data_IF_001684100010
#
_entry.id   IF_001684100010
#
_cell.length_a   1.000
_cell.length_b   1.000
_cell.length_c   1.000
_cell.angle_alpha   90.00
_cell.angle_beta   90.00
_cell.angle_gamma   90.00
#
_symmetry.space_group_name_H-M   'P 1'
#
loop_
_entity.id
_entity.type
_entity.pdbx_description
1 polymer ?
#
# COMPACT_ATOMS: atom_id res chain seq x y z
N UNK A 1 8.58 25.82 8.14
CA UNK A 1 7.20 25.20 7.06
C UNK A 1 7.57 25.58 5.49
N UNK A 2 8.07 23.83 4.97
CA UNK A 2 7.46 23.57 3.55
C UNK A 2 6.70 23.86 3.11
N UNK A 3 5.50 25.45 2.50
CA UNK A 3 4.05 25.10 2.25
C UNK A 3 4.13 23.82 0.77
N UNK A 4 3.30 22.95 1.30
CA UNK A 4 2.55 22.00 0.29
C UNK A 4 2.29 22.88 -0.85
N UNK A 5 3.04 22.73 -1.89
CA UNK A 5 3.02 23.19 -3.48
C UNK A 5 1.82 22.69 -3.62
N UNK A 6 0.58 23.66 -4.41
CA UNK A 6 -0.58 22.75 -4.46
C UNK A 6 -0.29 22.34 -5.96
N UNK A 7 -1.29 20.92 -5.53
CA UNK A 7 -1.02 19.57 -6.59
C UNK A 7 -1.40 20.18 -7.44
N UNK A 8 -0.51 19.48 -8.48
CA UNK A 8 -1.07 19.52 -10.11
C UNK A 8 -1.60 18.63 -10.73
N UNK A 9 -2.38 19.16 -12.17
CA UNK A 9 -3.61 18.09 -12.47
C UNK A 9 -2.98 16.53 -12.56
N UNK A 10 -1.95 16.35 -12.47
CA UNK A 10 -1.34 15.23 -12.93
C UNK A 10 -1.16 14.43 -11.46
N UNK A 11 -1.30 14.99 -10.49
CA UNK A 11 -1.66 14.51 -8.65
C UNK A 11 -2.64 14.22 -8.81
N UNK A 12 -3.81 15.10 -9.30
CA UNK A 12 -5.11 14.82 -8.65
C UNK A 12 -5.14 13.72 -10.05
N UNK A 13 -5.07 13.62 -11.15
CA UNK A 13 -5.59 12.71 -11.87
C UNK A 13 -4.52 11.45 -11.46
N UNK A 14 -3.85 11.14 -10.56
CA UNK A 14 -3.38 9.74 -10.25
C UNK A 14 -3.50 9.43 -9.25
N UNK A 15 -4.14 10.63 -8.20
CA UNK A 15 -4.50 10.43 -6.63
C UNK A 15 -2.97 10.53 -6.36
N UNK A 16 -1.99 10.76 -7.04
CA UNK A 16 -0.47 10.98 -6.17
C UNK A 16 -0.32 11.70 -5.80
N UNK A 17 0.46 11.72 -4.06
CA UNK A 17 0.86 12.20 -3.18
C UNK A 17 2.18 11.37 -2.48
N UNK A 18 3.18 12.44 -2.07
CA UNK A 18 4.22 11.88 -1.12
C UNK A 18 3.89 11.90 0.43
N UNK A 19 3.89 10.21 0.66
CA UNK A 19 4.17 9.67 2.07
C UNK A 19 5.15 10.21 2.58
N UNK A 20 6.52 10.43 2.86
CA UNK A 20 7.64 10.78 2.76
C UNK A 20 8.58 11.49 1.93
N UNK A 21 8.28 13.10 1.06
CA UNK A 21 8.58 13.63 0.13
C UNK A 21 10.07 12.95 -0.61
N UNK A 22 10.36 13.10 -1.77
CA UNK A 22 11.95 12.29 -2.10
C UNK A 22 12.02 10.90 -1.68
N UNK A 23 11.41 10.31 -1.19
CA UNK A 23 11.41 8.72 -0.26
C UNK A 23 10.51 8.02 -0.75
N UNK A 24 9.14 8.22 -0.59
CA UNK A 24 7.94 6.91 -0.67
C UNK A 24 7.02 7.77 -0.83
N UNK A 25 6.24 7.55 -2.48
CA UNK A 25 4.93 8.16 -2.67
C UNK A 25 3.96 7.13 -2.77
N UNK A 26 3.00 7.46 -2.98
CA UNK A 26 1.55 6.55 -3.62
C UNK A 26 0.65 7.36 -3.77
N UNK A 27 0.36 6.19 -5.22
CA UNK A 27 -0.55 6.53 -6.51
C UNK A 27 -1.99 5.64 -6.23
N UNK A 28 -2.76 5.66 -7.53
CA UNK A 28 -3.78 5.01 -8.35
C UNK A 28 -2.60 4.66 -9.47
N UNK A 29 -3.45 3.67 -9.93
CA UNK A 29 -2.62 2.89 -11.74
C UNK A 29 -2.77 4.36 -12.25
N UNK A 30 -1.56 4.59 -13.37
CA UNK A 30 -2.10 5.20 -14.23
C UNK A 30 -3.13 3.98 -15.33
N UNK A 31 -4.35 5.13 -15.76
CA UNK A 31 -5.25 4.57 -16.39
C UNK A 31 -5.23 5.59 -17.62
N UNK A 32 -4.65 6.83 -17.49
CA UNK A 32 -4.70 8.00 -18.45
C UNK A 32 -3.06 8.15 -18.79
N UNK A 33 -2.88 8.40 -19.99
CA UNK A 33 -1.62 8.87 -20.52
C UNK A 33 -0.71 9.74 -19.90
N UNK A 34 0.77 10.09 -20.09
CA UNK A 34 1.57 10.69 -19.77
C UNK A 34 2.19 10.58 -18.43
N UNK A 35 1.91 9.58 -18.38
CA UNK A 35 2.63 8.60 -17.25
C UNK A 35 3.71 8.40 -17.26
N UNK A 36 4.79 8.54 -17.99
CA UNK A 36 6.56 8.00 -18.00
C UNK A 36 6.51 9.73 -17.94
N UNK A 37 6.30 10.97 -18.40
CA UNK A 37 6.99 12.33 -18.13
C UNK A 37 6.59 12.54 -16.68
N UNK A 38 5.36 12.12 -16.65
CA UNK A 38 4.68 12.52 -14.45
C UNK A 38 5.42 11.77 -13.86
N UNK A 39 5.96 10.74 -14.12
CA UNK A 39 6.77 10.08 -12.88
C UNK A 39 8.39 10.64 -13.68
N UNK A 40 9.28 10.62 -14.41
CA UNK A 40 10.41 11.17 -14.63
C UNK A 40 10.50 12.49 -13.67
N UNK A 41 9.49 13.37 -13.96
CA UNK A 41 9.35 14.61 -13.35
C UNK A 41 9.40 14.72 -11.69
N UNK A 42 8.89 13.66 -11.22
CA UNK A 42 9.34 13.02 -9.35
C UNK A 42 10.60 12.36 -9.16
N UNK A 43 11.46 12.14 -10.20
CA UNK A 43 12.52 11.14 -10.51
C UNK A 43 12.13 9.37 -9.35
N UNK A 44 10.68 9.33 -9.84
CA UNK A 44 10.38 7.81 -9.17
C UNK A 44 11.47 6.77 -10.30
N UNK A 45 12.07 6.28 -9.14
CA UNK A 45 12.84 5.15 -9.60
C UNK A 45 12.82 3.80 -9.34
N UNK A 46 11.26 3.40 -8.74
CA UNK A 46 10.80 2.07 -8.45
C UNK A 46 9.48 2.03 -8.12
N UNK A 47 8.27 1.42 -8.84
CA UNK A 47 7.15 0.84 -8.21
C UNK A 47 6.57 -0.16 -7.37
N UNK A 48 5.95 0.19 -6.38
CA UNK A 48 5.50 -1.30 -5.57
C UNK A 48 4.19 -1.79 -5.89
N UNK A 49 4.63 -2.62 -6.88
CA UNK A 49 2.79 -3.00 -6.98
C UNK A 49 2.06 -4.15 -6.56
N UNK A 50 0.86 -3.16 -5.55
CA UNK A 50 0.17 -4.00 -4.64
C UNK A 50 -0.86 -4.78 -4.99
N UNK A 51 -0.98 -5.15 -6.49
CA UNK A 51 -2.11 -5.62 -7.33
C UNK A 51 -1.53 -6.98 -6.91
N UNK A 52 -0.16 -7.15 -7.27
CA UNK A 52 1.14 -8.40 -7.65
C UNK A 52 1.20 -8.45 -9.19
N UNK A 53 2.02 -9.44 -9.15
CA UNK A 53 2.04 -10.01 -10.56
C UNK A 53 0.60 -10.60 -11.36
N UNK A 54 0.30 -9.56 -12.08
CA UNK A 54 -0.88 -9.75 -13.38
C UNK A 54 -0.08 -9.97 -14.84
N UNK A 55 0.75 -10.97 -15.40
CA UNK A 55 1.24 -10.89 -16.54
C UNK A 55 0.39 -11.47 -17.69
N UNK A 56 -1.00 -11.46 -17.48
CA UNK A 56 -2.04 -11.88 -18.51
C UNK A 56 -3.05 -11.09 -18.83
N UNK A 57 -2.77 -9.55 -17.98
CA UNK A 57 -3.36 -8.31 -17.81
C UNK A 57 -2.30 -7.07 -18.49
N UNK A 58 -3.17 -6.66 -19.69
CA UNK A 58 -2.73 -5.47 -20.45
C UNK A 58 -2.27 -4.42 -19.34
N UNK A 59 -3.39 -3.94 -18.84
CA UNK A 59 -2.21 -2.75 -17.71
C UNK A 59 -0.86 -3.19 -16.82
N UNK A 60 -1.04 -4.49 -16.27
CA UNK A 60 0.13 -4.89 -16.10
C UNK A 60 1.28 -4.66 -17.11
N UNK A 61 0.99 -5.34 -17.97
CA UNK A 61 2.40 -5.24 -19.43
C UNK A 61 2.80 -4.05 -19.56
N UNK A 62 1.54 -3.19 -19.72
CA UNK A 62 2.04 -1.79 -20.05
C UNK A 62 3.01 -1.29 -18.99
N UNK A 63 2.25 -1.45 -17.86
CA UNK A 63 3.06 -0.83 -16.49
C UNK A 63 4.84 -1.57 -16.20
N UNK A 64 4.74 -2.75 -16.85
CA UNK A 64 5.75 -3.37 -16.25
C UNK A 64 6.89 -2.83 -17.71
N UNK A 65 6.52 -2.66 -19.53
CA UNK A 65 7.10 -2.39 -20.17
C UNK A 65 7.84 -1.16 -20.10
N UNK A 66 6.52 0.09 -19.17
CA UNK A 66 6.99 1.37 -18.89
C UNK A 66 7.95 1.55 -18.01
N UNK A 67 8.00 0.31 -17.03
CA UNK A 67 8.81 0.66 -15.99
C UNK A 67 10.41 0.36 -16.57
N UNK A 68 10.38 -0.94 -17.36
CA UNK A 68 11.87 -1.27 -18.03
C UNK A 68 12.08 -0.60 -19.08
N UNK A 69 11.64 0.30 -19.65
CA UNK A 69 12.06 0.78 -20.72
C UNK A 69 12.79 3.02 -19.84
N UNK A 70 12.12 2.49 -18.70
CA UNK A 70 12.64 3.68 -17.93
C UNK A 70 13.45 3.55 -16.71
N UNK A 71 14.14 1.99 -16.93
CA UNK A 71 15.41 2.08 -15.85
C UNK A 71 14.34 2.06 -14.32
N UNK A 72 12.60 1.89 -14.47
CA UNK A 72 12.12 1.99 -12.84
C UNK A 72 12.00 0.60 -12.58
N UNK A 73 13.01 0.07 -11.55
CA UNK A 73 12.05 -0.83 -10.93
C UNK A 73 10.80 -1.38 -10.48
N UNK A 74 10.74 -2.21 -10.77
CA UNK A 74 9.24 -3.10 -10.46
C UNK A 74 9.17 -4.14 -9.51
N UNK A 75 8.58 -3.61 -8.35
CA UNK A 75 8.03 -4.95 -7.25
C UNK A 75 6.59 -5.12 -6.98
N UNK A 76 6.88 -6.47 -7.08
CA UNK A 76 5.44 -7.17 -6.85
C UNK A 76 5.09 -7.70 -5.50
N UNK A 77 4.18 -7.18 -4.28
CA UNK A 77 4.33 -6.87 -3.19
C UNK A 77 2.41 -6.88 -3.01
N UNK A 78 1.99 -7.96 -3.37
CA UNK A 78 0.75 -8.33 -3.44
C UNK A 78 0.08 -8.08 -2.13
N UNK A 79 -1.57 -7.51 -2.35
CA UNK A 79 -1.79 -6.95 -0.96
C UNK A 79 -3.67 -7.31 -1.73
N UNK A 80 -4.91 -8.06 -1.17
CA UNK A 80 -5.91 -7.90 -0.95
C UNK A 80 -6.73 -6.65 -0.09
N UNK A 81 -7.90 -6.11 -0.70
CA UNK A 81 -8.17 -4.90 -0.06
C UNK A 81 -9.41 -5.53 0.93
N UNK A 82 -9.80 -6.68 0.99
CA UNK A 82 -11.22 -7.53 1.13
C UNK A 82 -10.62 -8.82 2.11
N UNK A 83 -9.32 -9.14 2.08
CA UNK A 83 -8.54 -10.52 3.11
C UNK A 83 -7.62 -10.08 3.49
N UNK A 84 -7.68 -10.54 4.85
CA UNK A 84 -6.53 -10.23 5.93
C UNK A 84 -5.21 -11.15 5.28
N UNK A 85 -4.23 -10.41 5.30
CA UNK A 85 -2.94 -10.97 4.30
C UNK A 85 -2.28 -11.97 5.06
N UNK A 86 -1.72 -12.74 4.12
CA UNK A 86 -0.67 -13.88 5.10
C UNK A 86 0.46 -13.25 5.39
N UNK A 87 1.37 -13.92 6.23
CA UNK A 87 2.48 -13.62 6.49
C UNK A 87 3.40 -13.28 5.29
N UNK A 88 3.63 -14.34 4.79
CA UNK A 88 4.39 -13.91 3.88
C UNK A 88 4.48 -13.24 2.85
N UNK A 89 3.22 -12.19 2.39
CA UNK A 89 2.56 -11.15 1.66
C UNK A 89 2.92 -10.55 2.56
N UNK A 90 2.92 -9.64 4.33
CA UNK A 90 3.69 -9.36 5.02
C UNK A 90 5.47 -8.84 4.56
N UNK A 91 5.44 -10.09 4.79
CA UNK A 91 7.17 -9.80 4.74
C UNK A 91 7.21 -9.38 3.41
N UNK A 92 7.34 -9.65 2.24
CA UNK A 92 7.23 -9.17 0.87
C UNK A 92 7.12 -8.04 0.69
N UNK A 93 6.08 -7.35 1.47
CA UNK A 93 6.13 -6.23 1.41
C UNK A 93 6.99 -5.23 2.56
N UNK A 94 7.24 -5.86 3.40
CA UNK A 94 8.57 -4.91 3.96
C UNK A 94 9.60 -5.02 3.49
N UNK A 95 9.98 -6.41 2.86
CA UNK A 95 10.99 -6.83 2.02
C UNK A 95 11.25 -5.29 0.73
N UNK A 96 10.26 -5.37 -0.12
CA UNK A 96 9.73 -4.36 -0.99
C UNK A 96 10.33 -2.87 -0.23
N UNK A 97 9.90 -2.88 0.83
CA UNK A 97 10.20 -1.20 1.16
C UNK A 97 11.67 -1.02 1.25
N UNK A 98 12.20 -1.97 1.68
CA UNK A 98 13.81 -2.31 1.74
C UNK A 98 14.66 -2.08 0.88
N UNK A 99 14.19 -2.88 -0.14
CA UNK A 99 15.10 -3.19 -1.94
C UNK A 99 14.24 -1.80 -2.32
N UNK A 100 13.42 -1.47 -2.81
CA UNK A 100 13.04 -0.28 -3.49
C UNK A 100 14.46 1.07 -3.57
N UNK A 101 14.62 1.32 -5.10
CA UNK A 101 15.08 2.68 -5.25
C UNK A 101 14.25 3.57 -4.53
N UNK A 102 14.81 4.87 -3.51
CA UNK A 102 13.90 5.47 -3.16
C UNK A 102 14.15 6.72 -4.87
N UNK A 103 13.22 7.93 -5.13
CA UNK A 103 11.80 7.32 -4.47
C UNK A 103 11.23 6.26 -5.51
N UNK A 104 10.26 5.85 -4.10
CA UNK A 104 9.43 4.89 -4.83
C UNK A 104 8.12 4.91 -4.32
N UNK A 105 7.39 4.28 -5.29
CA UNK A 105 5.74 4.72 -5.50
C UNK A 105 5.05 3.49 -5.26
N UNK A 106 3.99 3.29 -4.26
CA UNK A 106 2.99 2.33 -4.08
C UNK A 106 2.09 2.57 -4.52
N UNK A 107 1.62 1.44 -5.63
CA UNK A 107 0.50 1.51 -6.36
C UNK A 107 -0.64 0.27 -5.81
N UNK A 108 -1.59 0.50 -6.24
CA UNK A 108 -2.88 0.20 -6.30
C UNK A 108 -3.64 -0.09 -7.58
N UNK A 109 -5.03 0.04 -7.46
CA UNK A 109 -6.14 0.41 -8.51
C UNK A 109 -6.60 1.64 -7.81
N UNK A 110 -7.10 1.93 -7.40
CA UNK A 110 -7.51 3.01 -7.12
C UNK A 110 -7.02 4.40 -6.19
N UNK A 111 -5.65 3.65 -5.63
CA UNK A 111 -4.56 4.63 -4.97
C UNK A 111 -5.16 4.63 -3.40
N UNK A 112 -6.23 4.24 -3.13
CA UNK A 112 -7.00 4.59 -1.90
C UNK A 112 -6.58 3.09 -0.50
N UNK A 113 -7.60 1.74 -0.56
CA UNK A 113 -7.59 1.05 0.72
C UNK A 113 -6.17 0.39 0.42
N UNK A 114 -5.32 -0.35 -0.63
CA UNK A 114 -4.14 -1.35 0.02
C UNK A 114 -3.14 -0.43 0.01
N UNK A 115 -3.38 1.31 -0.74
CA UNK A 115 -2.23 1.70 -1.10
C UNK A 115 -1.97 3.15 0.84
N UNK A 116 -2.79 3.33 1.24
CA UNK A 116 -3.29 3.59 2.35
C UNK A 116 -2.65 2.55 3.43
N UNK A 117 -2.96 0.97 3.33
CA UNK A 117 -2.46 0.28 4.04
C UNK A 117 -1.10 0.14 4.02
N UNK A 118 -0.19 -0.11 3.31
CA UNK A 118 1.15 -0.09 2.50
C UNK A 118 1.87 1.26 2.63
N UNK A 119 1.34 2.31 2.55
CA UNK A 119 1.65 3.48 3.08
C UNK A 119 2.04 3.96 4.77
N UNK A 120 1.18 3.60 5.24
CA UNK A 120 1.05 2.87 6.89
C UNK A 120 1.77 2.32 7.34
N UNK A 121 1.55 1.24 6.80
CA UNK A 121 2.94 0.36 7.27
C UNK A 121 4.12 0.92 7.11
N UNK A 122 4.83 1.22 5.69
CA UNK A 122 6.08 2.26 5.57
C UNK A 122 6.21 2.80 6.44
N UNK A 123 5.38 4.07 6.98
CA UNK A 123 5.53 4.89 7.85
C UNK A 123 6.15 4.35 9.01
N UNK A 124 5.56 3.33 9.55
CA UNK A 124 5.69 2.38 11.06
C UNK A 124 7.06 1.59 10.57
N UNK A 125 7.08 1.32 9.76
CA UNK A 125 8.38 0.78 9.39
C UNK A 125 9.74 1.29 9.65
N UNK A 126 9.30 2.87 8.95
CA UNK A 126 10.89 3.79 9.04
C UNK A 126 10.46 4.55 9.83
N UNK A 127 9.63 4.85 10.71
CA UNK A 127 9.84 5.43 11.85
C UNK A 127 9.40 5.25 13.39
N UNK A 128 9.20 3.24 13.36
CA UNK A 128 8.76 2.57 14.56
C UNK A 128 7.30 3.33 14.63
N UNK A 129 6.74 2.08 15.50
CA UNK A 129 5.42 2.77 16.35
C UNK A 129 5.20 4.25 16.91
N UNK A 130 5.88 4.97 17.29
CA UNK A 130 5.56 6.61 17.56
C UNK A 130 5.18 7.25 16.12
N UNK A 131 5.45 6.48 14.94
CA UNK A 131 4.61 6.92 13.44
C UNK A 131 3.38 6.84 13.16
N UNK A 132 2.64 6.27 14.24
CA UNK A 132 1.17 5.61 14.41
C UNK A 132 0.01 6.92 13.81
N UNK A 133 0.36 7.98 14.45
CA UNK A 133 -0.76 9.15 13.92
C UNK A 133 -0.46 9.43 12.58
N UNK A 134 0.89 9.37 11.91
CA UNK A 134 1.04 9.66 10.94
C UNK A 134 0.46 8.62 9.76
N UNK A 135 0.86 6.97 10.38
CA UNK A 135 0.16 6.13 9.41
C UNK A 135 -1.26 6.39 9.73
N UNK A 136 -2.01 6.39 10.61
CA UNK A 136 -3.30 6.70 10.89
C UNK A 136 -4.10 7.78 9.43
N UNK A 137 -3.12 8.90 9.53
CA UNK A 137 -3.55 9.83 8.21
C UNK A 137 -3.58 9.28 7.32
N UNK A 138 -2.98 8.26 7.11
CA UNK A 138 -2.98 7.47 5.56
C UNK A 138 -4.31 7.30 5.04
N UNK A 139 -5.08 7.19 6.29
CA UNK A 139 -6.76 6.83 5.60
C UNK A 139 -7.91 7.44 5.69
N UNK A 140 -7.12 9.15 5.45
CA UNK A 140 -8.14 10.08 5.59
C UNK A 140 -8.62 10.33 4.32
N UNK A 141 -10.15 10.57 4.55
CA UNK A 141 -10.83 11.00 3.48
C UNK A 141 -10.29 11.97 2.24
N UNK A 142 -10.07 12.99 2.67
CA UNK A 142 -9.41 13.67 2.01
C UNK A 142 -7.81 14.01 2.38
N UNK A 143 -6.86 14.13 1.73
CA UNK A 143 -7.03 13.96 -0.02
C UNK A 143 -6.85 13.01 -0.82
N UNK A 144 -7.07 11.64 0.15
CA UNK A 144 -7.19 10.63 -0.45
C UNK A 144 -8.11 9.70 -1.35
N UNK A 145 -9.19 10.70 -1.32
CA UNK A 145 -9.91 10.26 -1.28
C UNK A 145 -10.95 8.35 -0.71
N UNK A 146 -10.12 7.95 0.21
CA UNK A 146 -10.21 6.55 1.09
C UNK A 146 -11.78 6.64 1.41
N UNK A 147 -12.54 5.83 0.74
CA UNK A 147 -14.05 5.21 1.20
C UNK A 147 -13.88 3.80 1.51
N UNK A 148 -13.65 3.14 2.65
CA UNK A 148 -13.92 1.54 2.71
C UNK A 148 -15.65 1.46 2.81
N UNK A 149 -15.30 0.37 1.87
CA UNK A 149 -16.74 -0.52 1.97
C UNK A 149 -16.59 -1.48 3.12
N UNK A 150 -17.40 -2.49 3.36
CA UNK A 150 -17.80 -3.51 4.47
C UNK A 150 -16.47 -4.19 4.86
N UNK A 151 -16.23 -4.51 3.44
CA UNK A 151 -14.92 -5.64 3.67
C UNK A 151 -13.67 -5.51 3.87
N UNK A 152 -13.65 -3.92 3.32
CA UNK A 152 -12.16 -3.13 3.25
C UNK A 152 -12.03 -2.64 5.00
N UNK A 153 -12.94 -2.11 5.89
CA UNK A 153 -12.89 -1.65 7.09
C UNK A 153 -11.96 -2.21 8.17
N UNK A 154 -11.40 -3.50 8.21
CA UNK A 154 -10.58 -3.58 8.88
C UNK A 154 -8.77 -3.16 8.48
N UNK A 155 -8.45 -2.75 7.46
CA UNK A 155 -7.13 -1.83 7.39
C UNK A 155 -6.86 -1.48 7.92
N UNK A 156 -7.73 0.27 8.53
CA UNK A 156 -7.23 0.94 9.64
C UNK A 156 -6.97 0.39 11.03
N UNK A 157 -7.88 -0.44 11.58
CA UNK A 157 -7.83 -1.26 12.65
C UNK A 157 -6.83 -2.39 12.63
N UNK A 158 -6.25 -2.71 11.79
CA UNK A 158 -4.84 -3.43 11.56
C UNK A 158 -3.87 -3.01 12.35
N UNK A 159 -3.93 -1.69 11.61
CA UNK A 159 -2.90 -0.71 12.83
C UNK A 159 -2.66 -1.00 14.00
N UNK A 160 -3.84 -0.68 15.00
CA UNK A 160 -3.82 -0.96 16.45
C UNK A 160 -3.76 -2.34 16.60
N UNK A 161 -4.06 -3.32 16.10
CA UNK A 161 -3.77 -4.66 16.35
C UNK A 161 -2.48 -5.27 16.22
N UNK A 162 -1.64 -4.56 15.28
CA UNK A 162 -0.26 -4.98 14.92
C UNK A 162 0.71 -4.04 15.91
N UNK A 163 0.64 -2.39 16.52
CA UNK A 163 1.13 -1.91 17.74
C UNK A 163 0.83 -2.81 19.24
N UNK A 164 -0.60 -3.14 19.24
CA UNK A 164 -0.95 -4.07 20.51
C UNK A 164 0.11 -5.13 20.54
N UNK A 165 -0.37 -6.12 19.50
CA UNK A 165 0.21 -7.57 19.43
C UNK A 165 1.65 -7.62 19.40
N UNK A 166 2.34 -6.43 18.30
CA UNK A 166 4.13 -6.15 18.42
C UNK A 166 4.64 -6.03 19.68
N UNK A 167 4.15 -5.31 20.57
CA UNK A 167 4.58 -4.88 21.91
C UNK A 167 5.65 -4.06 21.89
N UNK A 168 6.02 -2.77 21.03
CA UNK A 168 7.08 -2.79 20.80
C UNK A 168 8.14 -3.40 19.68
N UNK A 169 8.37 -4.30 19.25
CA UNK A 169 9.48 -5.01 18.74
C UNK A 169 8.72 -4.26 17.04
N UNK A 170 10.43 -4.63 16.27
CA UNK A 170 10.29 -3.74 15.20
C UNK A 170 8.86 -4.35 14.19
N UNK A 171 8.74 -3.25 13.62
CA UNK A 171 7.64 -4.50 12.37
C UNK A 171 7.84 -5.56 11.71
N UNK A 172 8.98 -5.43 10.69
CA UNK A 172 9.54 -6.25 10.11
C UNK A 172 9.77 -7.57 11.28
N UNK A 173 10.26 -7.48 12.57
CA UNK A 173 10.61 -8.67 13.20
C UNK A 173 9.17 -9.35 13.44
N UNK A 174 7.95 -8.42 14.33
CA UNK A 174 6.74 -8.83 14.63
C UNK A 174 6.25 -9.54 13.29
N UNK A 175 6.30 -8.65 11.91
CA UNK A 175 5.69 -9.75 10.63
C UNK A 175 6.60 -10.85 10.79
N UNK A 176 7.42 -11.17 10.75
CA UNK A 176 8.05 -12.88 10.52
C UNK A 176 8.16 -13.59 11.40
N UNK A 177 8.10 -13.41 12.95
CA UNK A 177 8.25 -14.33 13.47
C UNK A 177 6.50 -14.39 14.27
N UNK A 178 5.91 -13.30 14.88
CA UNK A 178 4.54 -13.22 15.46
C UNK A 178 3.03 -13.41 15.08
N UNK A 179 3.20 -12.37 13.43
CA UNK A 179 2.28 -12.05 12.97
C UNK A 179 1.39 -13.18 12.17
N UNK A 180 0.40 -13.67 12.56
CA UNK A 180 -0.35 -14.48 12.14
C UNK A 180 -1.78 -13.87 11.04
N UNK A 181 -2.57 -14.13 10.18
CA UNK A 181 -4.33 -13.43 9.57
C UNK A 181 -5.11 -14.34 10.75
N UNK A 182 -4.66 -15.02 11.51
CA UNK A 182 -5.62 -15.90 12.73
C UNK A 182 -5.32 -14.90 13.73
N UNK A 183 -4.67 -14.62 14.06
CA UNK A 183 -4.55 -13.92 15.32
C UNK A 183 -4.89 -12.23 15.09
N UNK A 184 -4.85 -11.31 14.00
CA UNK A 184 -5.67 -10.58 13.70
C UNK A 184 -7.35 -10.95 13.31
N UNK A 185 -7.42 -12.02 13.15
CA UNK A 185 -8.96 -12.36 12.92
C UNK A 185 -9.50 -12.17 14.54
N UNK A 186 -8.94 -13.12 15.04
CA UNK A 186 -9.38 -13.14 16.75
C UNK A 186 -9.50 -11.95 17.33
N UNK A 187 -8.57 -11.16 17.09
CA UNK A 187 -8.42 -9.30 17.59
C UNK A 187 -9.71 -8.85 17.18
N UNK A 188 -9.63 -8.82 16.05
CA UNK A 188 -10.80 -8.12 15.01
C UNK A 188 -12.21 -8.17 15.48
N UNK A 189 -12.20 -10.01 15.39
CA UNK A 189 -13.55 -10.33 16.06
C UNK A 189 -13.71 -9.78 17.44
N UNK A 190 -12.72 -9.84 18.37
CA UNK A 190 -13.40 -9.98 19.95
C UNK A 190 -13.40 -7.74 19.92
N UNK A 191 -12.90 -6.90 18.79
CA UNK A 191 -13.60 -5.67 18.99
C UNK A 191 -14.68 -5.40 18.01
N UNK A 192 -15.70 -6.28 17.80
CA UNK A 192 -16.70 -6.06 16.60
C UNK A 192 -16.55 -5.79 15.11
N UNK A 193 -15.94 -6.22 14.84
CA UNK A 193 -15.14 -6.09 13.59
C UNK A 193 -15.24 -7.63 12.79
N UNK A 194 -15.88 -8.33 12.98
CA UNK A 194 -15.92 -9.90 12.02
C UNK A 194 -16.48 -9.59 10.64
N UNK A 195 -17.28 -8.72 10.83
CA UNK A 195 -17.60 -8.54 9.04
C UNK A 195 -17.03 -7.29 8.35
N UNK A 196 -16.09 -6.62 8.84
CA UNK A 196 -15.04 -5.90 8.51
C UNK A 196 -13.87 -6.43 7.19
N UNK A 197 -13.80 -7.70 7.30
CA UNK A 197 -13.15 -8.35 6.28
C UNK A 197 -13.81 -9.66 5.96
N UNK A 198 -13.31 -10.28 4.27
CA UNK A 198 -13.98 -10.91 3.61
C UNK A 198 -13.98 -12.43 4.54
N UNK A 199 -12.92 -12.95 4.01
CA UNK A 199 -11.78 -13.78 4.64
C UNK A 199 -10.57 -13.69 4.83
N UNK A 200 -9.73 -14.96 5.57
CA UNK A 200 -8.28 -14.64 5.21
C UNK A 200 -7.90 -14.93 3.81
N UNK A 201 -6.69 -14.53 3.34
CA UNK A 201 -6.00 -14.49 2.10
C UNK A 201 -6.16 -15.75 2.21
N UNK A 202 -5.99 -17.00 0.72
CA UNK A 202 -5.53 -18.42 0.68
C UNK A 202 -5.04 -18.39 -0.92
N UNK A 203 -5.68 -17.63 -1.99
CA UNK A 203 -5.20 -17.61 -2.92
C UNK A 203 -6.15 -16.26 -3.57
N UNK A 204 -4.77 -15.46 -4.87
CA UNK A 204 -5.59 -14.93 -5.73
C UNK A 204 -6.63 -14.97 -5.92
N UNK A 205 -7.44 -13.48 -6.13
CA UNK A 205 -8.97 -13.87 -6.65
C UNK A 205 -8.71 -13.23 -7.63
N UNK A 206 -8.31 -13.78 -9.18
CA UNK A 206 -8.59 -12.94 -10.26
C UNK A 206 -10.66 -12.13 -10.27
N UNK A 207 -9.69 -11.07 -10.56
CA UNK A 207 -10.89 -10.24 -10.92
C UNK A 207 -10.28 -9.30 -12.04
N UNK A 208 -10.78 -9.33 -13.61
CA UNK A 208 -10.49 -8.41 -14.35
C UNK A 208 -10.23 -6.42 -13.90
N UNK A 209 -11.64 -6.60 -12.82
CA UNK A 209 -11.60 -4.84 -12.62
C UNK A 209 -11.44 -4.82 -11.21
N UNK A 210 -10.30 -5.47 -10.37
CA UNK A 210 -10.42 -5.66 -8.92
C UNK A 210 -9.49 -4.12 -8.57
N UNK A 211 -11.19 -3.70 -7.86
CA UNK A 211 -11.24 -2.39 -7.42
C UNK A 211 -10.40 -2.51 -5.92
#
# INVERSE_FOLDING_TARGET
MRTQSRRTAGDILYNFHWVVPGEAARAMQAWAGGVERFLKRRGIRAIINLRGRNDDLSWWKKETALAQRNGIAHLDAMLDSRKLPTREMLVRLVEAFDEAPRPFMLKCSGGQDRTSFAAALYLVHRGGWTAMDAARRQFARFPYLHFPKRHQRWLKPFLEFAAEDAKGAPLAAWVRDRYTPERAKVWLDAHGMAGSYKAIFSKPTRSPFQW
#
